data_IF_091246624505
#
_entry.id   IF_091246624505
#
_cell.length_a   1.000
_cell.length_b   1.000
_cell.length_c   1.000
_cell.angle_alpha   90.00
_cell.angle_beta   90.00
_cell.angle_gamma   90.00
#
_symmetry.space_group_name_H-M   'P 1'
#
loop_
_entity.id
_entity.type
_entity.pdbx_description
1 polymer ?
#
# COMPACT_ATOMS: atom_id res chain seq x y z
N UNK A 1 -4.24 13.81 -12.20
CA UNK A 1 -4.90 13.33 -10.89
C UNK A 1 -6.45 13.85 -10.75
N UNK A 2 -6.62 14.75 -11.70
CA UNK A 2 -8.03 14.59 -11.72
C UNK A 2 -8.74 14.21 -12.54
N UNK A 3 -8.05 13.63 -13.35
CA UNK A 3 -9.26 12.87 -14.70
C UNK A 3 -9.34 11.16 -14.09
N UNK A 4 -8.18 10.90 -12.70
CA UNK A 4 -8.58 9.65 -12.55
C UNK A 4 -9.60 9.15 -11.34
N UNK A 5 -9.59 10.44 -10.97
CA UNK A 5 -10.70 10.97 -10.36
C UNK A 5 -11.97 10.72 -10.52
N UNK A 6 -12.20 11.33 -11.61
CA UNK A 6 -13.46 10.97 -12.00
C UNK A 6 -13.74 9.56 -12.90
N UNK A 7 -12.97 9.18 -13.24
CA UNK A 7 -13.47 7.87 -14.01
C UNK A 7 -13.66 7.05 -12.91
N UNK A 8 -13.02 6.82 -11.61
CA UNK A 8 -13.08 5.72 -10.87
C UNK A 8 -14.59 6.22 -9.85
N UNK A 9 -14.96 7.52 -10.10
CA UNK A 9 -16.46 7.59 -9.70
C UNK A 9 -17.57 7.56 -10.50
N UNK A 10 -17.27 7.41 -11.56
CA UNK A 10 -18.38 7.19 -12.70
C UNK A 10 -18.84 5.94 -12.85
N UNK A 11 -17.34 5.13 -12.85
CA UNK A 11 -17.51 3.59 -12.85
C UNK A 11 -18.29 2.77 -12.24
N UNK A 12 -18.47 2.77 -11.24
CA UNK A 12 -18.54 2.22 -9.74
C UNK A 12 -17.70 1.55 -9.40
N UNK A 13 -16.81 0.90 -9.79
CA UNK A 13 -15.41 0.34 -9.43
C UNK A 13 -14.18 1.14 -9.25
N UNK A 14 -13.97 1.42 -8.02
CA UNK A 14 -13.17 1.45 -7.35
C UNK A 14 -11.55 1.19 -8.06
N UNK A 15 -11.25 0.85 -9.12
CA UNK A 15 -10.90 -0.30 -10.04
C UNK A 15 -8.86 0.79 -9.79
N UNK A 16 -8.35 1.10 -9.91
CA UNK A 16 -7.38 1.87 -9.81
C UNK A 16 -7.12 2.17 -8.10
N UNK A 17 -5.97 1.07 -7.14
CA UNK A 17 -5.62 1.78 -6.16
C UNK A 17 -4.88 3.07 -5.97
N UNK A 18 -4.88 3.94 -5.26
CA UNK A 18 -4.50 4.92 -4.60
C UNK A 18 -3.60 4.95 -3.82
N UNK A 19 -3.44 3.65 -3.54
CA UNK A 19 -2.03 3.18 -1.98
C UNK A 19 -0.82 3.22 -2.26
N UNK A 20 0.31 4.14 -2.03
CA UNK A 20 1.75 3.95 -1.77
C UNK A 20 2.03 2.81 -1.86
N UNK A 21 3.22 2.53 -1.97
CA UNK A 21 4.05 1.56 -1.93
C UNK A 21 4.55 1.19 -0.74
N UNK A 22 4.82 2.48 0.63
CA UNK A 22 4.85 2.25 1.36
C UNK A 22 3.18 1.52 2.07
N UNK A 23 2.36 2.19 1.95
CA UNK A 23 0.91 1.81 2.37
C UNK A 23 0.78 0.08 2.38
N UNK A 24 1.20 -0.19 0.83
CA UNK A 24 0.92 -1.48 0.52
C UNK A 24 1.96 -2.27 1.36
N UNK A 25 3.62 -1.99 1.42
CA UNK A 25 3.95 -2.39 2.35
C UNK A 25 3.60 -2.68 3.90
N UNK A 26 3.09 -1.37 4.75
CA UNK A 26 2.69 -1.58 5.95
C UNK A 26 1.40 -2.09 6.19
N UNK A 27 0.49 -2.56 5.11
CA UNK A 27 -0.49 -3.61 4.89
C UNK A 27 -0.22 -4.69 5.35
N UNK A 28 0.93 -5.10 3.98
CA UNK A 28 1.50 -6.42 4.31
C UNK A 28 2.12 -7.19 5.47
N UNK A 29 3.24 -6.46 6.27
CA UNK A 29 3.87 -6.39 7.48
C UNK A 29 3.25 -6.27 8.58
N UNK A 30 1.57 -5.74 8.44
CA UNK A 30 1.42 -5.52 10.27
C UNK A 30 0.01 -5.60 10.15
N UNK A 31 -0.84 -5.75 9.09
CA UNK A 31 -2.36 -5.58 9.36
C UNK A 31 -3.04 -6.79 8.64
N UNK A 32 -4.16 -6.87 9.48
CA UNK A 32 -4.74 -8.30 8.56
C UNK A 32 -5.33 -7.80 7.62
N UNK A 33 -6.20 -8.86 6.58
CA UNK A 33 -6.82 -8.42 5.63
C UNK A 33 -8.43 -7.53 5.28
N UNK A 34 -8.63 -7.52 6.79
CA UNK A 34 -9.94 -6.94 6.69
C UNK A 34 -10.37 -5.77 6.31
N UNK A 35 -11.05 -5.08 5.67
CA UNK A 35 -11.92 -4.12 4.97
C UNK A 35 -12.73 -3.17 5.55
N UNK A 36 -11.80 -2.29 6.90
CA UNK A 36 -12.04 -1.25 7.53
C UNK A 36 -11.80 0.09 7.26
N UNK A 37 -11.96 1.12 8.02
CA UNK A 37 -11.87 2.40 7.90
C UNK A 37 -10.98 2.61 8.88
N UNK A 38 -10.71 1.93 10.10
CA UNK A 38 -10.05 1.82 11.08
C UNK A 38 -8.55 1.51 11.04
N UNK A 39 -8.57 0.14 10.43
CA UNK A 39 -7.33 -0.18 9.51
C UNK A 39 -6.67 0.17 8.62
N UNK A 40 -7.48 1.40 7.60
CA UNK A 40 -6.93 1.71 6.75
C UNK A 40 -6.13 3.09 7.29
N UNK A 41 -6.57 3.78 8.25
CA UNK A 41 -6.04 4.99 9.30
C UNK A 41 -4.80 4.13 9.91
N UNK A 42 -4.75 3.55 10.18
CA UNK A 42 -3.72 2.27 10.72
C UNK A 42 -2.06 2.30 9.64
N UNK A 43 -2.87 1.94 8.60
CA UNK A 43 -1.93 1.65 7.50
C UNK A 43 -1.22 2.71 7.00
N UNK A 44 -1.99 4.14 7.06
CA UNK A 44 -1.41 5.30 6.79
C UNK A 44 -0.48 5.61 7.88
N UNK A 45 -0.73 5.43 9.31
CA UNK A 45 0.02 6.20 10.19
C UNK A 45 1.37 5.24 10.36
N UNK A 46 0.92 3.43 10.44
CA UNK A 46 2.56 2.69 10.01
C UNK A 46 3.04 3.19 8.43
N UNK A 47 2.64 4.17 7.62
CA UNK A 47 3.40 4.04 6.31
C UNK A 47 4.09 5.44 6.24
N UNK A 48 3.83 6.03 7.22
CA UNK A 48 4.24 7.35 7.35
C UNK A 48 5.42 7.03 8.36
N UNK A 49 5.28 5.98 9.51
CA UNK A 49 6.19 5.69 10.32
C UNK A 49 7.43 4.89 9.58
N UNK A 50 7.12 4.39 8.37
CA UNK A 50 8.23 3.78 7.98
C UNK A 50 8.53 4.69 7.16
N UNK A 51 8.45 5.36 6.42
CA UNK A 51 8.84 6.71 5.67
C UNK A 51 9.86 7.31 6.84
N UNK A 52 9.40 7.22 7.74
CA UNK A 52 10.48 8.36 8.53
C UNK A 52 11.63 7.77 9.36
N UNK A 53 11.27 6.49 9.40
CA UNK A 53 12.43 5.57 9.77
C UNK A 53 13.37 4.77 8.93
N UNK A 54 12.73 4.58 7.14
CA UNK A 54 13.54 3.92 6.40
C UNK A 54 13.79 4.96 4.73
N UNK A 55 14.71 5.25 4.50
CA UNK A 55 14.96 5.88 3.03
C UNK A 55 13.64 5.05 1.89
N UNK A 56 13.85 5.75 0.95
CA UNK A 56 13.20 4.95 -0.18
C UNK A 56 13.06 3.64 -1.06
N UNK A 57 14.24 3.89 -0.51
CA UNK A 57 15.14 2.79 -1.44
C UNK A 57 15.56 1.85 -0.49
N UNK A 58 15.24 1.87 0.66
CA UNK A 58 15.23 0.60 1.80
C UNK A 58 13.64 0.34 1.79
N UNK A 59 12.91 1.15 1.42
CA UNK A 59 11.24 0.97 1.58
C UNK A 59 10.88 -0.19 0.44
N UNK A 60 11.57 0.27 -0.93
CA UNK A 60 11.37 -0.69 -2.24
C UNK A 60 12.27 -1.76 -2.25
N UNK A 61 13.21 -1.81 -1.64
CA UNK A 61 13.81 -3.16 -1.16
C UNK A 61 13.19 -3.84 -0.27
N UNK A 62 12.86 -3.31 0.89
CA UNK A 62 11.88 -4.14 1.99
C UNK A 62 10.61 -4.76 1.10
N UNK A 63 9.61 -3.66 0.05
CA UNK A 63 8.94 -4.41 -0.59
C UNK A 63 8.87 -5.60 -1.64
N UNK A 64 10.10 -5.36 -2.22
CA UNK A 64 10.46 -6.06 -3.55
C UNK A 64 10.73 -7.48 -2.88
N UNK A 65 11.40 -7.82 -1.36
CA UNK A 65 11.80 -9.22 -1.15
C UNK A 65 10.67 -9.30 -0.03
N UNK A 66 9.53 -8.93 0.41
CA UNK A 66 8.08 -9.21 0.52
C UNK A 66 7.08 -9.26 -0.26
N UNK A 67 7.40 -8.99 -1.78
CA UNK A 67 5.89 -9.27 -2.73
C UNK A 67 6.66 -10.61 -3.33
N UNK A 68 5.66 -11.61 -3.10
CA UNK A 68 5.84 -12.55 -3.87
C UNK A 68 6.19 -12.76 -5.37
N UNK A 69 7.13 -12.71 -5.61
CA UNK A 69 6.97 -12.64 -7.30
C UNK A 69 6.46 -14.19 -7.83
N UNK A 70 5.97 -14.96 -6.86
CA UNK A 70 6.21 -16.67 -7.29
C UNK A 70 7.25 -17.52 -8.03
N UNK A 71 7.39 -18.56 -7.65
CA UNK A 71 8.22 -19.81 -8.27
C UNK A 71 9.35 -19.75 -7.08
N UNK A 72 8.88 -19.56 -5.66
CA UNK A 72 9.54 -19.49 -4.47
C UNK A 72 10.82 -18.56 -4.23
N UNK A 73 10.96 -17.55 -4.62
CA UNK A 73 12.09 -16.45 -4.62
C UNK A 73 11.32 -15.43 -3.57
N UNK A 74 11.97 -15.07 -2.11
CA UNK A 74 11.49 -14.18 -1.46
C UNK A 74 12.84 -12.87 -1.87
#
# INVERSE_FOLDING_TARGET
LTRAMVTNVLGGHFSQGGSTLTQQLAKNLFLTPDRTLERKVQEVLLALWLEHKHSKDQILEMYLNRVYFGSGAY
#
